data_IF_220413907640
#
_entry.id   IF_220413907640
#
_cell.length_a   1.000
_cell.length_b   1.000
_cell.length_c   1.000
_cell.angle_alpha   90.00
_cell.angle_beta   90.00
_cell.angle_gamma   90.00
#
_symmetry.space_group_name_H-M   'P 1'
#
loop_
_entity.id
_entity.type
_entity.pdbx_description
1 polymer ?
#
# COMPACT_ATOMS: atom_id res chain seq x y z
N UNK A 1 -2.88 17.79 11.88
CA UNK A 1 -3.78 16.36 11.65
C UNK A 1 -4.68 15.47 10.52
N UNK A 2 -3.45 15.20 9.73
CA UNK A 2 -4.44 14.58 8.24
C UNK A 2 -4.65 13.28 8.85
N UNK A 3 -5.88 13.26 9.21
CA UNK A 3 -6.30 11.81 9.61
C UNK A 3 -5.57 10.86 8.20
N UNK A 4 -5.03 9.76 8.73
CA UNK A 4 -4.98 8.77 8.06
C UNK A 4 -5.90 8.20 7.03
N UNK A 5 -6.03 8.10 5.88
CA UNK A 5 -7.12 7.48 5.48
C UNK A 5 -7.24 6.07 5.02
N UNK A 6 -8.56 5.51 5.81
CA UNK A 6 -9.39 4.07 5.90
C UNK A 6 -8.33 3.15 4.85
N UNK A 7 -7.06 2.35 5.15
CA UNK A 7 -7.16 1.59 3.60
C UNK A 7 -7.54 0.23 3.99
N UNK A 8 -7.88 -0.26 2.89
CA UNK A 8 -8.26 -1.31 2.53
C UNK A 8 -7.43 -2.56 2.32
N UNK A 9 -8.37 -3.89 3.19
CA UNK A 9 -7.49 -4.94 3.84
C UNK A 9 -8.50 -6.32 2.98
N UNK A 10 -8.01 -6.88 1.72
CA UNK A 10 -8.59 -8.33 1.37
C UNK A 10 -8.50 -9.39 1.98
N UNK A 11 -9.29 -10.16 2.56
CA UNK A 11 -8.97 -11.19 3.49
C UNK A 11 -8.17 -12.28 3.03
N UNK A 12 -7.28 -12.39 3.89
CA UNK A 12 -6.42 -13.54 3.08
C UNK A 12 -5.07 -13.33 2.56
N UNK A 13 -4.92 -12.05 2.09
CA UNK A 13 -3.92 -11.64 1.09
C UNK A 13 -2.67 -11.85 1.64
N UNK A 14 -2.66 -11.09 2.88
CA UNK A 14 -1.22 -10.77 3.39
C UNK A 14 -0.79 -12.35 4.17
N UNK A 15 -1.60 -13.53 3.99
CA UNK A 15 -0.80 -14.84 4.34
C UNK A 15 -0.61 -15.40 3.30
N UNK A 16 -1.11 -15.32 2.43
CA UNK A 16 -0.33 -15.71 0.86
C UNK A 16 0.37 -15.71 0.10
N UNK A 17 0.34 -13.89 0.28
CA UNK A 17 1.62 -13.17 0.31
C UNK A 17 3.00 -13.37 1.27
N UNK A 18 3.16 -13.89 2.18
CA UNK A 18 3.94 -13.63 3.28
C UNK A 18 4.64 -15.16 3.17
N UNK A 19 3.59 -16.45 3.17
CA UNK A 19 4.02 -17.17 2.30
C UNK A 19 4.78 -17.59 0.90
N UNK A 20 4.68 -16.74 -0.08
CA UNK A 20 5.32 -16.37 -1.33
C UNK A 20 6.40 -15.84 -1.03
N UNK A 21 6.54 -14.75 -0.78
CA UNK A 21 8.00 -14.05 -0.28
C UNK A 21 8.37 -13.84 1.07
N UNK A 22 8.64 -15.27 1.99
CA UNK A 22 9.20 -15.15 2.63
C UNK A 22 9.98 -14.03 3.41
N UNK A 23 10.79 -13.81 2.41
CA UNK A 23 12.12 -13.35 2.66
C UNK A 23 11.95 -11.21 2.30
N UNK A 24 10.87 -10.92 1.91
CA UNK A 24 10.96 -9.67 1.76
C UNK A 24 9.97 -8.90 2.62
N UNK A 25 10.42 -7.69 2.87
CA UNK A 25 10.05 -6.96 4.49
C UNK A 25 8.92 -6.08 3.63
N UNK A 26 9.09 -5.42 2.14
CA UNK A 26 7.95 -4.82 1.47
C UNK A 26 7.19 -5.45 0.19
N UNK A 27 6.06 -5.44 -0.15
CA UNK A 27 5.66 -5.61 -1.18
C UNK A 27 4.58 -5.19 -2.13
N UNK A 28 5.07 -4.25 -3.39
CA UNK A 28 4.23 -3.66 -3.47
C UNK A 28 3.55 -3.83 -4.67
N UNK A 29 2.15 -4.00 -5.23
CA UNK A 29 1.26 -4.30 -5.91
C UNK A 29 0.34 -3.38 -6.37
N UNK A 30 -0.79 -3.42 -6.98
CA UNK A 30 -1.10 -2.66 -7.88
C UNK A 30 -2.58 -3.81 -8.78
N UNK A 31 -3.13 -3.39 -10.02
CA UNK A 31 -3.93 -3.81 -10.63
C UNK A 31 -5.80 -3.54 -10.09
N UNK A 32 -5.87 -2.88 -8.71
CA UNK A 32 -7.46 -2.93 -8.23
C UNK A 32 -7.80 -1.46 -7.83
N UNK A 33 -6.47 -0.90 -8.38
CA UNK A 33 -6.45 0.74 -8.26
C UNK A 33 -7.31 1.34 -6.64
N UNK A 34 -7.64 0.58 -5.87
CA UNK A 34 -7.61 0.65 -4.75
C UNK A 34 -6.12 0.46 -3.57
N UNK A 35 -6.09 1.79 -2.89
CA UNK A 35 -5.20 2.16 -2.35
C UNK A 35 -4.95 1.22 -0.64
N UNK A 36 -3.91 0.94 -0.28
CA UNK A 36 -3.93 0.18 0.63
C UNK A 36 -2.43 -0.30 1.16
N UNK A 37 -2.60 -0.32 2.68
CA UNK A 37 -1.92 -0.15 3.49
C UNK A 37 -1.46 -1.25 4.57
N UNK A 38 -1.46 -2.71 4.61
CA UNK A 38 -1.44 -3.25 5.56
C UNK A 38 -0.25 -4.39 5.84
N UNK A 39 -0.20 -4.89 7.53
CA UNK A 39 1.39 -6.16 7.82
C UNK A 39 0.71 -6.89 7.98
N UNK A 40 1.74 -8.15 7.34
CA UNK A 40 1.07 -9.88 7.44
C UNK A 40 1.40 -9.74 9.00
N UNK A 41 0.96 -10.92 9.21
CA UNK A 41 1.72 -11.88 10.98
C UNK A 41 3.36 -11.65 10.76
N UNK A 42 3.34 -12.04 9.51
CA UNK A 42 5.26 -11.95 9.86
C UNK A 42 6.06 -11.06 9.26
N UNK A 43 5.59 -9.85 9.49
CA UNK A 43 6.06 -8.45 9.80
C UNK A 43 5.43 -8.11 7.91
N UNK A 44 5.67 -8.75 6.81
CA UNK A 44 5.80 -8.19 5.59
C UNK A 44 4.80 -6.90 5.60
N UNK A 45 5.13 -6.44 4.87
CA UNK A 45 4.47 -4.60 4.54
C UNK A 45 3.74 -4.77 3.35
N UNK A 46 2.24 -4.77 2.81
CA UNK A 46 1.68 -4.95 1.45
C UNK A 46 1.59 -3.03 1.01
N UNK A 47 1.99 -2.88 0.10
CA UNK A 47 1.61 -1.60 -0.63
C UNK A 47 0.81 -1.70 -1.94
N UNK A 48 -0.59 -0.72 -1.51
CA UNK A 48 -1.15 -0.39 -3.37
C UNK A 48 -1.12 0.82 -3.46
N UNK A 49 -0.39 1.37 -4.40
CA UNK A 49 -0.21 2.96 -4.22
C UNK A 49 -1.67 3.65 -4.84
N UNK A 50 -2.67 2.55 -5.46
CA UNK A 50 -3.95 2.94 -6.00
C UNK A 50 -3.48 3.36 -7.66
N UNK A 51 -3.88 3.85 -8.05
CA UNK A 51 -3.80 4.56 -9.50
C UNK A 51 -3.41 6.23 -9.61
N UNK A 52 -2.69 6.79 -10.33
CA UNK A 52 -2.29 8.06 -10.74
C UNK A 52 -3.34 8.61 -11.43
N UNK A 53 -4.13 7.46 -12.51
CA UNK A 53 -4.20 7.87 -13.61
C UNK A 53 -5.70 7.46 -14.14
N UNK A 54 -5.90 6.84 -13.83
CA UNK A 54 -7.57 5.92 -13.56
C UNK A 54 -8.11 5.76 -11.84
N UNK A 55 -8.83 6.12 -11.66
CA UNK A 55 -9.32 6.23 -10.35
C UNK A 55 -10.34 4.81 -10.23
N UNK A 56 -10.87 4.35 -11.25
CA UNK A 56 -12.02 3.49 -11.29
C UNK A 56 -13.15 4.07 -10.40
N UNK A 57 -13.19 3.44 -9.69
CA UNK A 57 -14.66 3.60 -8.69
C UNK A 57 -13.98 4.52 -7.51
N UNK A 58 -12.38 4.77 -6.99
CA UNK A 58 -12.10 5.29 -6.05
C UNK A 58 -12.54 6.76 -6.07
N UNK A 59 -12.43 7.60 -4.88
CA UNK A 59 -12.95 8.52 -4.90
C UNK A 59 -11.96 9.75 -5.36
N UNK A 60 -10.63 9.25 -5.22
CA UNK A 60 -9.56 10.27 -5.79
C UNK A 60 -8.21 9.42 -6.78
N UNK A 61 -7.62 10.21 -7.33
CA UNK A 61 -6.61 9.32 -7.97
C UNK A 61 -5.24 9.70 -6.96
N UNK A 62 -4.90 8.86 -7.04
CA UNK A 62 -3.34 8.61 -5.85
C UNK A 62 -2.32 8.08 -6.47
N UNK A 63 -1.09 8.31 -5.82
CA UNK A 63 -0.22 7.74 -5.65
C UNK A 63 0.67 7.77 -4.03
N UNK A 64 1.70 6.46 -3.81
CA UNK A 64 2.23 6.48 -2.34
C UNK A 64 3.98 6.94 -2.81
N UNK A 65 4.18 7.78 -1.71
CA UNK A 65 5.82 7.92 -2.05
C UNK A 65 5.99 7.10 -0.58
N UNK A 66 7.37 6.77 -0.38
CA UNK A 66 7.82 5.95 1.07
C UNK A 66 9.71 6.31 0.72
N UNK A 67 9.97 6.24 2.06
CA UNK A 67 11.77 6.43 1.99
C UNK A 67 12.01 5.34 2.44
N UNK A 68 13.74 4.36 1.71
CA UNK A 68 14.04 3.49 2.29
C UNK A 68 15.31 4.28 3.02
N UNK A 69 15.45 3.98 4.33
CA UNK A 69 16.94 4.16 4.93
C UNK A 69 16.96 3.95 6.04
N UNK A 70 18.12 3.36 6.10
CA UNK A 70 18.91 2.12 7.51
C UNK A 70 18.10 1.20 7.86
N UNK A 71 18.22 0.09 6.60
CA UNK A 71 17.51 -0.44 6.18
C UNK A 71 15.82 -0.93 6.22
N UNK A 72 15.42 0.10 6.57
CA UNK A 72 13.32 0.03 7.31
C UNK A 72 12.84 0.66 6.15
N UNK A 73 11.80 0.43 5.38
CA UNK A 73 10.89 1.33 5.17
C UNK A 73 10.13 2.58 6.16
N UNK A 74 9.94 3.24 5.56
CA UNK A 74 10.00 4.86 5.85
C UNK A 74 9.14 6.09 5.74
N UNK A 75 8.13 7.06 6.54
CA UNK A 75 7.58 7.81 5.51
C UNK A 75 6.64 7.21 4.18
N UNK A 76 6.07 6.48 4.43
CA UNK A 76 4.84 5.74 3.58
C UNK A 76 3.94 7.17 3.93
N UNK A 77 3.44 7.54 2.94
CA UNK A 77 2.32 8.54 1.93
C UNK A 77 1.50 8.56 1.09
N UNK A 78 -0.22 8.28 1.09
CA UNK A 78 -0.84 8.45 0.52
C UNK A 78 -1.29 10.00 0.17
N UNK A 79 -0.83 10.22 -1.20
CA UNK A 79 -0.81 11.32 -1.95
C UNK A 79 -2.10 11.11 -2.76
N UNK A 80 -3.19 12.18 -2.78
CA UNK A 80 -4.15 12.56 -3.45
C UNK A 80 -3.82 13.61 -4.59
N UNK A 81 -4.28 12.85 -6.00
CA UNK A 81 -4.27 14.12 -7.03
C UNK A 81 -4.92 15.19 -7.29
N UNK A 82 -5.34 16.12 -6.67
CA UNK A 82 -6.28 17.25 -6.86
C UNK A 82 -6.27 17.96 -8.14
N UNK A 83 -7.27 17.71 -8.72
CA UNK A 83 -7.64 18.11 -10.29
C UNK A 83 -8.45 19.93 -10.13
#
# INVERSE_FOLDING_TARGET
>A
MVGRPRLFATAGRETRCAARFPDADVLVFGHSHIPSDTVAPSGLRLLNPGSPTDRRRQPYATFLTATVAAAALRDVQLHRIER
#
